data_IF_729399099737
#
_entry.id   IF_729399099737
#
_cell.length_a   1.000
_cell.length_b   1.000
_cell.length_c   1.000
_cell.angle_alpha   90.00
_cell.angle_beta   90.00
_cell.angle_gamma   90.00
#
_symmetry.space_group_name_H-M   'P 1'
#
loop_
_entity.id
_entity.type
_entity.pdbx_description
1 polymer ?
#
# COMPACT_ATOMS: atom_id res chain seq x y z
N UNK A 1 8.96 11.85 20.90
CA UNK A 1 8.36 11.72 19.51
C UNK A 1 7.96 13.26 19.34
N UNK A 2 8.42 13.56 17.60
CA UNK A 2 7.89 14.75 17.18
C UNK A 2 7.43 14.74 15.90
N UNK A 3 6.10 15.24 15.58
CA UNK A 3 5.16 15.30 14.22
C UNK A 3 5.73 16.51 13.38
N UNK A 4 6.82 16.25 12.27
CA UNK A 4 7.29 17.28 11.14
C UNK A 4 6.72 17.25 9.99
N UNK A 5 6.46 18.39 9.46
CA UNK A 5 5.57 18.43 7.98
C UNK A 5 6.43 19.36 7.50
N UNK A 6 6.92 18.37 6.22
CA UNK A 6 7.60 19.05 5.27
C UNK A 6 7.32 19.32 3.24
N UNK A 7 7.55 20.12 2.77
CA UNK A 7 7.29 20.20 1.71
C UNK A 7 8.78 19.54 0.68
N UNK A 8 8.11 18.35 0.33
CA UNK A 8 9.40 17.98 -1.19
C UNK A 8 8.42 18.79 -2.66
N UNK A 9 9.44 18.74 -3.36
CA UNK A 9 9.42 18.81 -4.78
C UNK A 9 9.44 17.60 -5.46
N UNK A 10 8.70 17.43 -6.58
CA UNK A 10 9.11 16.60 -7.63
C UNK A 10 8.34 17.13 -8.85
N UNK A 11 9.35 17.26 -9.99
CA UNK A 11 8.66 18.44 -11.06
C UNK A 11 7.61 19.59 -10.53
N UNK A 12 6.80 19.55 -10.96
CA UNK A 12 5.76 20.59 -11.04
C UNK A 12 5.35 20.43 -9.72
N UNK A 13 5.20 18.94 -9.05
CA UNK A 13 4.31 18.61 -7.53
C UNK A 13 4.48 18.54 -6.71
N UNK A 14 4.01 19.67 -5.68
CA UNK A 14 4.34 19.51 -4.32
C UNK A 14 4.18 18.49 -3.46
N UNK A 15 5.10 17.44 -2.88
CA UNK A 15 4.91 17.14 -2.05
C UNK A 15 4.48 16.75 -0.36
N UNK A 16 3.19 16.93 0.30
CA UNK A 16 3.54 16.86 1.64
C UNK A 16 3.31 15.61 2.13
N UNK A 17 5.13 15.98 2.56
CA UNK A 17 5.45 14.78 3.75
C UNK A 17 5.32 15.29 5.32
N UNK A 18 4.93 14.00 5.61
CA UNK A 18 4.97 13.89 7.11
C UNK A 18 5.86 13.10 8.16
N UNK A 19 6.45 13.40 8.69
CA UNK A 19 7.46 12.55 9.89
C UNK A 19 7.24 12.47 10.61
N UNK A 20 7.31 11.35 11.41
CA UNK A 20 6.99 10.91 12.91
C UNK A 20 8.25 10.58 13.58
N UNK A 21 8.79 11.47 14.27
CA UNK A 21 10.45 11.28 14.76
C UNK A 21 10.09 10.91 15.96
N UNK A 22 11.15 9.93 16.69
CA UNK A 22 11.02 9.75 18.13
C UNK A 22 12.82 10.21 18.35
N UNK A 23 12.94 10.42 19.78
CA UNK A 23 13.93 10.88 20.31
C UNK A 23 15.43 10.27 20.06
N UNK A 24 15.28 9.19 19.43
CA UNK A 24 16.81 8.41 19.13
C UNK A 24 16.06 7.36 18.53
N UNK A 25 15.74 7.42 16.97
CA UNK A 25 15.45 6.32 16.05
C UNK A 25 16.18 5.32 15.81
N UNK A 26 16.21 3.59 15.78
CA UNK A 26 17.20 3.07 15.35
C UNK A 26 16.55 2.19 13.87
N UNK A 27 15.56 2.61 13.53
CA UNK A 27 15.36 2.14 12.13
C UNK A 27 14.28 3.49 11.43
N UNK A 28 14.23 3.24 10.43
CA UNK A 28 13.40 4.08 9.44
C UNK A 28 12.21 3.21 8.43
N UNK A 29 11.30 3.84 8.42
CA UNK A 29 9.86 3.32 7.39
C UNK A 29 9.40 4.34 6.54
N UNK A 30 9.55 3.96 5.59
CA UNK A 30 8.39 4.97 4.40
C UNK A 30 7.32 4.12 3.72
N UNK A 31 6.10 4.95 4.53
CA UNK A 31 4.77 4.64 4.43
C UNK A 31 4.14 4.47 3.13
N UNK A 32 3.59 4.02 2.27
CA UNK A 32 2.24 3.63 1.15
C UNK A 32 1.21 3.48 1.49
N UNK A 33 -0.15 4.12 1.63
CA UNK A 33 -1.36 4.08 1.35
C UNK A 33 -1.96 3.58 0.29
N UNK A 34 -2.98 2.44 0.86
CA UNK A 34 -3.84 2.26 -0.46
C UNK A 34 -4.19 2.98 -1.31
N UNK A 35 -5.35 2.40 -2.39
CA UNK A 35 -5.95 3.27 -2.93
C UNK A 35 -7.42 3.61 -2.88
N UNK A 36 -7.62 4.82 -2.90
CA UNK A 36 -8.89 5.65 -2.34
C UNK A 36 -9.02 6.08 -1.24
N UNK A 37 -7.65 6.03 -0.58
CA UNK A 37 -7.43 6.56 1.13
C UNK A 37 -6.45 7.24 0.94
N UNK A 38 -5.95 8.27 2.71
CA UNK A 38 -5.08 9.11 3.11
C UNK A 38 -4.18 8.75 3.96
N UNK A 39 -3.05 9.32 3.94
CA UNK A 39 -2.08 9.02 4.90
C UNK A 39 -2.54 9.49 6.51
N UNK A 40 -3.52 9.98 6.59
CA UNK A 40 -3.99 10.53 8.03
C UNK A 40 -4.82 9.20 8.70
N UNK A 41 -5.46 8.39 7.69
CA UNK A 41 -6.01 7.23 8.36
C UNK A 41 -4.43 6.55 9.54
N UNK A 42 -3.11 6.77 9.05
CA UNK A 42 -2.22 5.70 9.78
C UNK A 42 -1.37 6.90 10.55
N UNK A 43 -2.15 7.47 11.23
CA UNK A 43 -1.97 8.56 12.17
C UNK A 43 -1.47 7.35 13.62
N UNK A 44 -2.00 6.40 14.11
CA UNK A 44 -2.13 5.49 14.70
C UNK A 44 -1.01 4.63 15.04
N UNK A 45 -0.72 4.10 13.93
CA UNK A 45 0.36 3.05 13.20
C UNK A 45 1.48 3.55 14.03
N UNK A 46 1.90 4.92 12.84
CA UNK A 46 2.67 5.87 12.41
C UNK A 46 3.15 6.37 14.27
N UNK A 47 2.18 6.55 14.82
CA UNK A 47 1.99 7.32 16.55
C UNK A 47 3.01 5.98 17.04
N UNK A 48 2.10 4.94 16.92
CA UNK A 48 2.96 3.66 17.51
C UNK A 48 4.74 3.24 17.00
N UNK A 49 4.64 3.21 15.89
CA UNK A 49 6.12 2.76 15.58
C UNK A 49 6.70 3.69 16.12
N UNK A 50 6.70 5.47 15.98
CA UNK A 50 7.37 6.19 16.45
C UNK A 50 7.34 6.09 17.86
N UNK A 51 6.83 5.91 19.24
CA UNK A 51 7.11 5.39 20.32
C UNK A 51 7.79 4.38 20.44
N UNK A 52 7.99 3.57 19.44
CA UNK A 52 9.45 2.28 19.59
C UNK A 52 10.35 2.79 19.03
N UNK A 53 10.89 4.26 18.53
CA UNK A 53 12.05 3.80 18.05
C UNK A 53 12.46 3.82 16.45
N UNK A 54 10.81 4.16 16.47
CA UNK A 54 10.87 4.00 14.57
C UNK A 54 10.43 5.24 13.96
N UNK A 55 11.34 5.79 13.09
CA UNK A 55 10.86 7.24 12.26
C UNK A 55 10.13 6.79 11.34
N UNK A 56 8.88 7.60 10.83
CA UNK A 56 8.02 7.32 9.99
C UNK A 56 7.89 8.58 9.35
N UNK A 57 7.70 7.74 7.87
CA UNK A 57 7.66 8.85 6.57
C UNK A 57 6.76 8.44 5.64
N UNK A 58 4.96 9.56 6.06
CA UNK A 58 4.15 9.38 5.02
C UNK A 58 3.60 10.28 4.23
N UNK A 59 3.00 10.02 3.21
CA UNK A 59 2.67 11.35 2.01
C UNK A 59 1.52 10.90 1.64
N UNK A 60 0.82 11.76 0.76
CA UNK A 60 -0.52 11.61 0.07
C UNK A 60 -0.26 10.78 -1.38
N UNK A 61 -0.01 9.75 -1.78
CA UNK A 61 0.27 9.72 -3.22
C UNK A 61 -1.08 10.53 -4.25
N UNK A 62 -0.39 10.51 -5.74
CA UNK A 62 -0.88 11.34 -6.49
C UNK A 62 -2.34 10.71 -6.42
N UNK A 63 -3.47 11.55 -6.71
CA UNK A 63 -4.95 11.82 -6.71
C UNK A 63 -5.72 11.32 -5.53
N UNK A 64 -4.71 11.57 -4.57
CA UNK A 64 -5.67 10.94 -2.92
C UNK A 64 -4.78 12.23 -1.75
N UNK A 65 -5.82 11.80 -0.89
CA UNK A 65 -5.81 12.82 0.05
C UNK A 65 -6.26 14.34 -0.18
N UNK A 66 -6.07 14.98 1.02
CA UNK A 66 -6.86 16.89 1.03
C UNK A 66 -5.79 17.90 0.62
N UNK A 67 -4.17 17.12 0.38
CA UNK A 67 -3.53 18.00 -0.56
C UNK A 67 -3.41 18.00 -1.92
N UNK A 68 -3.99 16.89 -2.45
CA UNK A 68 -4.99 17.17 -3.99
C UNK A 68 -5.55 18.18 -4.44
N UNK A 69 -5.72 18.87 -5.52
CA UNK A 69 -6.85 18.95 -6.04
C UNK A 69 -7.93 18.63 -6.20
N UNK A 70 -9.34 18.94 -6.26
CA UNK A 70 -10.17 18.34 -6.09
C UNK A 70 -10.28 17.87 -7.75
N UNK A 71 -10.60 18.38 -8.53
CA UNK A 71 -10.48 17.49 -10.00
C UNK A 71 -9.54 16.52 -10.41
N UNK A 72 -8.52 16.16 -9.51
CA UNK A 72 -7.65 15.46 -9.83
C UNK A 72 -7.52 14.35 -8.58
N UNK A 73 -8.10 13.96 -7.54
CA UNK A 73 -8.49 13.28 -6.55
C UNK A 73 -9.00 11.89 -7.35
N UNK A 74 -8.16 10.62 -7.27
CA UNK A 74 -8.99 9.55 -7.96
C UNK A 74 -8.00 9.22 -9.48
N UNK A 75 -7.37 10.38 -9.53
CA UNK A 75 -6.36 10.15 -11.20
C UNK A 75 -4.99 10.40 -10.63
N UNK A 76 -4.25 9.81 -11.48
CA UNK A 76 -2.75 10.13 -12.04
C UNK A 76 -2.90 9.54 -13.09
N UNK A 77 -1.91 10.38 -13.91
CA UNK A 77 -1.56 10.05 -15.58
C UNK A 77 -0.60 8.65 -15.61
N UNK A 78 0.30 8.46 -15.00
CA UNK A 78 1.44 7.33 -14.60
C UNK A 78 1.39 6.55 -13.35
N UNK A 79 1.85 5.38 -13.57
CA UNK A 79 2.40 4.92 -12.13
C UNK A 79 3.83 4.81 -12.01
N UNK A 80 4.65 5.54 -13.08
CA UNK A 80 5.96 5.74 -12.42
C UNK A 80 6.13 7.13 -11.54
N UNK A 81 5.07 8.22 -11.85
CA UNK A 81 4.91 9.57 -11.42
C UNK A 81 4.80 8.85 -10.04
N UNK A 82 4.01 7.95 -9.35
CA UNK A 82 3.78 7.40 -8.12
C UNK A 82 5.64 6.98 -7.66
N UNK A 83 6.22 5.64 -8.54
CA UNK A 83 7.53 5.58 -8.03
C UNK A 83 8.34 7.01 -8.18
N UNK A 84 8.62 7.97 -8.58
CA UNK A 84 9.12 9.03 -8.86
C UNK A 84 9.22 9.83 -7.68
N UNK A 85 7.56 10.11 -6.95
CA UNK A 85 7.37 10.64 -5.92
C UNK A 85 8.12 10.27 -4.68
N UNK A 86 7.62 8.68 -4.91
CA UNK A 86 8.53 7.97 -3.42
C UNK A 86 9.74 8.14 -3.47
N UNK A 87 10.99 8.19 -4.60
CA UNK A 87 12.16 8.01 -4.48
C UNK A 87 12.18 9.36 -3.94
N UNK A 88 11.58 10.69 -4.32
CA UNK A 88 11.85 11.99 -3.39
C UNK A 88 11.77 11.84 -2.07
N UNK A 89 10.73 11.35 -1.45
CA UNK A 89 10.16 11.43 -0.44
C UNK A 89 10.74 10.47 0.26
N UNK A 90 11.33 9.24 -0.29
CA UNK A 90 12.71 8.31 0.52
C UNK A 90 14.01 9.33 0.75
N UNK A 91 14.45 10.34 -0.04
CA UNK A 91 15.46 10.80 0.08
C UNK A 91 15.50 11.74 1.33
N UNK A 92 14.22 11.92 1.78
CA UNK A 92 13.91 12.58 3.17
C UNK A 92 13.89 11.73 4.59
N UNK A 93 14.56 10.52 4.53
CA UNK A 93 14.63 9.46 5.68
C UNK A 93 16.13 9.77 5.95
N UNK A 94 16.27 9.58 7.39
CA UNK A 94 17.77 9.19 7.79
C UNK A 94 18.13 8.63 6.89
N UNK A 95 19.94 8.61 6.77
CA UNK A 95 20.84 7.59 5.79
C UNK A 95 22.00 6.99 6.73
N UNK A 96 21.70 6.78 8.07
CA UNK A 96 22.72 6.93 9.19
C UNK A 96 22.13 5.40 9.95
N UNK A 97 20.72 5.16 9.66
CA UNK A 97 19.94 4.18 9.80
C UNK A 97 19.44 3.27 9.16
N UNK A 98 19.14 1.72 9.38
CA UNK A 98 18.19 0.94 8.39
C UNK A 98 16.78 1.82 7.77
N UNK A 99 16.91 1.24 6.30
CA UNK A 99 15.78 2.04 6.19
C UNK A 99 14.38 0.80 5.09
N UNK A 100 13.14 1.03 5.57
CA UNK A 100 12.35 -0.27 5.34
C UNK A 100 11.33 0.94 4.29
N UNK A 101 10.90 -0.26 3.96
CA UNK A 101 9.35 0.29 2.92
C UNK A 101 8.21 -0.58 3.42
N UNK A 102 7.30 0.07 3.63
CA UNK A 102 6.01 -0.60 4.16
C UNK A 102 4.86 0.25 2.99
N UNK A 103 4.08 -1.10 2.34
CA UNK A 103 3.29 -0.85 1.91
C UNK A 103 2.11 -1.50 1.78
N UNK A 104 0.23 -0.78 1.36
CA UNK A 104 -0.91 -1.35 1.63
C UNK A 104 -1.13 -1.34 0.29
N UNK A 105 -2.16 -2.42 0.23
CA UNK A 105 -2.77 -2.43 -1.33
C UNK A 105 -1.94 -1.80 -2.22
N UNK A 106 -2.42 -1.15 -2.81
CA UNK A 106 -2.10 -0.04 -3.95
C UNK A 106 -0.66 0.32 -3.80
N UNK A 107 -0.45 0.45 -2.61
CA UNK A 107 0.64 1.08 -1.73
C UNK A 107 2.14 -0.37 -1.98
N UNK A 108 1.41 -1.16 -1.26
CA UNK A 108 2.24 -2.62 -1.94
C UNK A 108 2.59 -2.61 -3.26
N UNK A 109 2.50 -2.45 -4.24
CA UNK A 109 2.64 -2.13 -5.44
C UNK A 109 3.72 -1.40 -6.27
N UNK A 110 3.28 -0.19 -5.09
CA UNK A 110 4.13 1.06 -5.62
C UNK A 110 5.76 0.27 -4.85
N UNK A 111 5.60 -0.33 -3.61
CA UNK A 111 6.59 -0.56 -3.09
C UNK A 111 7.34 -1.66 -3.87
N UNK A 112 6.51 -2.52 -4.07
CA UNK A 112 7.21 -3.90 -5.11
C UNK A 112 7.86 -3.91 -6.23
N UNK A 113 7.39 -2.38 -6.65
CA UNK A 113 8.03 -2.15 -7.63
C UNK A 113 9.66 -1.06 -7.67
N UNK A 114 9.85 -0.63 -6.34
CA UNK A 114 10.74 -0.13 -6.05
C UNK A 114 11.81 -1.31 -5.86
N UNK A 115 11.23 -2.33 -5.25
CA UNK A 115 12.29 -3.08 -4.59
C UNK A 115 13.77 -3.44 -5.44
N UNK A 116 13.42 -3.19 -6.93
CA UNK A 116 14.71 -3.79 -7.34
C UNK A 116 15.71 -2.12 -7.72
N UNK A 117 14.92 -1.23 -6.75
CA UNK A 117 16.08 -0.17 -7.20
C UNK A 117 17.15 0.33 -5.85
N UNK A 118 17.57 -0.54 -5.21
CA UNK A 118 18.06 -0.56 -4.16
C UNK A 118 18.60 0.40 -2.85
N UNK A 119 17.07 0.94 -2.90
CA UNK A 119 16.93 1.72 -2.00
C UNK A 119 16.56 1.60 -0.63
N UNK A 120 15.98 -0.27 -0.19
CA UNK A 120 15.44 -0.21 1.34
C UNK A 120 16.18 -1.47 1.84
N UNK A 121 16.56 -1.46 3.11
CA UNK A 121 17.18 -2.75 3.90
C UNK A 121 16.25 -3.83 4.08
N UNK A 122 14.77 -3.38 4.11
CA UNK A 122 14.15 -4.41 4.31
C UNK A 122 12.58 -4.10 4.05
N UNK A 123 11.35 -4.83 3.50
CA UNK A 123 9.96 -4.56 2.80
C UNK A 123 9.16 -5.30 3.43
N UNK A 124 7.80 -4.39 3.85
CA UNK A 124 6.49 -4.83 4.70
C UNK A 124 5.69 -4.96 3.51
N UNK A 125 5.12 -6.00 3.30
CA UNK A 125 3.86 -6.06 2.20
C UNK A 125 2.58 -6.26 2.39
N UNK A 126 2.19 -5.47 2.81
CA UNK A 126 0.64 -5.47 3.42
C UNK A 126 -0.69 -5.42 2.32
N UNK A 127 -1.56 -6.43 2.64
CA UNK A 127 -2.53 -7.12 1.57
C UNK A 127 -2.29 -6.62 0.40
N UNK A 128 -1.61 -7.56 -0.24
CA UNK A 128 -1.51 -7.14 -1.33
C UNK A 128 -1.67 -8.60 -2.60
N UNK A 129 -2.54 -8.01 -3.54
CA UNK A 129 -2.68 -8.81 -4.18
C UNK A 129 -1.83 -9.19 -5.75
N UNK A 130 -1.81 -10.83 -6.11
CA UNK A 130 -1.37 -11.31 -7.24
C UNK A 130 -1.93 -12.16 -7.99
N UNK A 131 -1.69 -12.15 -9.13
CA UNK A 131 -2.32 -13.53 -10.07
C UNK A 131 -3.90 -12.04 -10.58
N UNK A 132 -3.96 -11.32 -11.35
CA UNK A 132 -5.15 -10.73 -12.50
C UNK A 132 -5.29 -12.55 -13.41
N UNK A 133 -6.76 -13.26 -13.26
CA UNK A 133 -6.77 -14.36 -13.46
C UNK A 133 -7.24 -13.89 -15.29
N UNK A 134 -7.81 -14.90 -15.93
CA UNK A 134 -8.17 -14.09 -17.51
C UNK A 134 -9.29 -13.49 -17.60
N UNK A 135 -9.90 -13.01 -16.73
CA UNK A 135 -11.27 -11.84 -16.98
C UNK A 135 -10.09 -10.96 -16.64
N UNK A 136 -8.87 -10.67 -15.91
CA UNK A 136 -8.41 -10.06 -15.32
C UNK A 136 -7.43 -8.87 -16.61
N UNK A 137 -7.31 -9.90 -17.47
CA UNK A 137 -6.15 -9.67 -18.22
C UNK A 137 -7.22 -9.18 -19.55
N UNK A 138 -8.71 -9.83 -19.98
CA UNK A 138 -9.46 -8.97 -20.77
C UNK A 138 -9.72 -7.71 -20.11
N UNK A 139 -10.08 -7.42 -19.07
CA UNK A 139 -10.39 -5.98 -18.35
C UNK A 139 -9.23 -5.37 -18.31
N UNK A 140 -7.81 -5.51 -18.40
CA UNK A 140 -6.63 -4.76 -18.91
C UNK A 140 -6.89 -4.32 -19.96
N UNK A 141 -7.00 -4.95 -20.99
CA UNK A 141 -6.78 -4.80 -22.12
C UNK A 141 -8.19 -3.83 -22.66
N UNK A 142 -9.07 -3.74 -22.30
CA UNK A 142 -10.24 -3.22 -22.36
C UNK A 142 -9.88 -1.47 -21.70
N UNK A 143 -9.34 -1.78 -20.67
CA UNK A 143 -9.19 -0.63 -19.63
C UNK A 143 -7.93 0.28 -20.49
N UNK A 144 -6.85 -0.34 -21.10
CA UNK A 144 -6.27 0.04 -21.64
C UNK A 144 -6.42 1.06 -22.62
N UNK A 145 -7.43 0.29 -23.44
CA UNK A 145 -8.48 1.32 -24.44
C UNK A 145 -9.03 2.35 -23.89
N UNK A 146 -9.62 2.22 -23.42
CA UNK A 146 -10.43 3.52 -23.26
C UNK A 146 -9.95 4.42 -22.11
N UNK A 147 -8.63 4.13 -21.26
CA UNK A 147 -7.46 4.80 -20.63
C UNK A 147 -7.21 5.46 -22.10
N UNK A 148 -7.32 5.95 -23.57
CA UNK A 148 -6.86 6.51 -24.64
C UNK A 148 -7.77 7.66 -25.06
N UNK A 149 -8.90 7.10 -24.58
CA UNK A 149 -10.27 7.79 -25.02
C UNK A 149 -10.65 8.91 -24.04
N UNK A 150 -10.72 8.48 -22.59
CA UNK A 150 -11.53 8.78 -21.80
C UNK A 150 -10.43 9.07 -20.52
N UNK A 151 -9.48 9.27 -20.42
CA UNK A 151 -8.26 9.19 -19.51
C UNK A 151 -8.61 9.28 -18.31
N UNK A 152 -9.30 10.88 -17.88
CA UNK A 152 -9.64 11.12 -16.62
C UNK A 152 -11.24 11.20 -16.11
N UNK A 153 -11.95 10.69 -17.07
CA UNK A 153 -13.31 9.93 -16.61
C UNK A 153 -13.27 9.12 -15.41
N UNK A 154 -14.30 8.89 -14.36
CA UNK A 154 -14.26 8.24 -13.19
C UNK A 154 -15.71 7.62 -13.34
N UNK A 155 -15.56 6.42 -13.56
CA UNK A 155 -16.96 5.41 -14.46
C UNK A 155 -17.19 4.97 -13.11
N UNK A 156 -18.55 5.01 -12.18
CA UNK A 156 -18.91 4.97 -10.97
C UNK A 156 -18.85 3.02 -11.28
N UNK A 157 -18.77 2.50 -12.34
CA UNK A 157 -19.38 1.16 -13.01
C UNK A 157 -18.36 0.80 -12.68
N UNK A 158 -17.53 1.02 -13.22
CA UNK A 158 -15.99 0.18 -13.36
C UNK A 158 -15.42 0.12 -11.47
N UNK A 159 -15.40 1.00 -10.94
CA UNK A 159 -14.81 1.42 -9.52
C UNK A 159 -15.44 0.00 -8.52
N UNK A 160 -17.09 0.11 -9.05
CA UNK A 160 -17.90 -0.98 -8.38
C UNK A 160 -17.66 -2.18 -9.01
N UNK A 161 -17.25 -2.75 -10.37
CA UNK A 161 -16.92 -4.08 -10.90
C UNK A 161 -15.23 -4.42 -10.41
N UNK A 162 -14.54 -3.79 -10.08
CA UNK A 162 -13.47 -3.54 -9.68
C UNK A 162 -13.60 -4.41 -8.01
N UNK A 163 -14.54 -4.11 -7.17
CA UNK A 163 -14.45 -4.92 -6.04
C UNK A 163 -15.98 -5.61 -6.02
N UNK A 164 -16.64 -6.06 -7.21
CA UNK A 164 -18.17 -6.86 -7.23
C UNK A 164 -17.71 -8.01 -6.74
N UNK A 165 -18.91 -8.61 -5.77
CA UNK A 165 -18.75 -9.95 -5.10
C UNK A 165 -18.05 -9.67 -3.63
N UNK A 166 -16.90 -8.96 -3.54
CA UNK A 166 -15.83 -9.00 -2.01
C UNK A 166 -17.16 -8.92 -1.19
N UNK A 167 -18.12 -7.72 -0.63
CA UNK A 167 -18.78 -7.55 0.41
C UNK A 167 -20.08 -8.82 0.40
N UNK A 168 -19.92 -9.30 -0.82
CA UNK A 168 -21.10 -10.63 -0.59
C UNK A 168 -20.31 -11.79 0.02
N UNK A 169 -19.35 -12.07 0.66
CA UNK A 169 -18.34 -13.02 1.02
C UNK A 169 -18.88 -12.77 2.97
N UNK A 170 -19.36 -11.03 3.19
CA UNK A 170 -19.33 -11.02 4.70
C UNK A 170 -21.02 -10.52 4.95
N UNK A 171 -21.28 -10.79 6.28
CA UNK A 171 -22.70 -10.14 7.04
C UNK A 171 -22.98 -9.02 7.40
N UNK A 172 -24.02 -8.59 6.55
CA UNK A 172 -24.03 -7.04 7.09
C UNK A 172 -24.85 -6.54 5.77
N UNK A 173 -25.00 -4.59 5.93
CA UNK A 173 -25.81 -4.18 5.17
C UNK A 173 -24.33 -3.11 4.70
N UNK A 174 -23.38 -2.37 5.63
CA UNK A 174 -22.33 -1.51 5.59
C UNK A 174 -21.90 -1.75 4.13
N UNK A 175 -21.96 -0.69 3.33
CA UNK A 175 -20.96 -0.88 2.12
C UNK A 175 -18.94 -0.89 2.13
N UNK A 176 -18.16 -1.32 1.81
CA UNK A 176 -16.69 -1.71 2.08
C UNK A 176 -16.92 -2.37 3.23
N UNK A 177 -17.68 -3.52 3.77
CA UNK A 177 -17.93 -4.65 4.70
C UNK A 177 -16.44 -5.40 4.85
N UNK A 178 -15.66 -5.59 2.98
CA UNK A 178 -14.89 -6.53 3.10
C UNK A 178 -13.53 -6.22 3.22
N UNK A 179 -13.55 -4.46 3.51
CA UNK A 179 -12.26 -3.49 3.81
C UNK A 179 -11.75 -3.97 5.83
N UNK A 180 -13.01 -4.32 6.67
CA UNK A 180 -12.57 -4.53 8.08
C UNK A 180 -13.71 -5.46 8.48
N UNK A 181 -13.29 -5.92 9.42
CA UNK A 181 -14.49 -6.61 10.60
C UNK A 181 -14.76 -5.54 11.02
N UNK A 182 -14.24 -4.24 12.04
CA UNK A 182 -14.96 -3.29 12.81
C UNK A 182 -15.63 -2.59 12.19
N UNK A 183 -16.81 -2.77 12.42
CA UNK A 183 -18.36 -1.61 11.57
C UNK A 183 -17.83 -0.18 11.64
N UNK A 184 -16.96 0.04 13.15
CA UNK A 184 -16.69 1.37 13.49
C UNK A 184 -15.91 2.25 12.33
N UNK A 185 -14.67 1.21 11.80
CA UNK A 185 -13.64 1.27 11.00
C UNK A 185 -14.04 1.64 9.68
N UNK A 186 -15.18 0.73 9.15
CA UNK A 186 -15.84 0.99 7.77
C UNK A 186 -16.57 1.76 7.69
N UNK A 187 -17.56 2.47 9.00
CA UNK A 187 -18.21 3.92 8.99
C UNK A 187 -17.38 5.47 8.75
N UNK A 188 -15.82 4.99 9.53
CA UNK A 188 -15.18 6.06 9.47
C UNK A 188 -14.33 5.97 7.72
N UNK A 189 -14.40 5.39 7.08
CA UNK A 189 -13.89 5.01 5.76
C UNK A 189 -15.12 5.75 5.10
N UNK A 190 -16.27 5.15 5.22
CA UNK A 190 -17.58 5.62 4.20
C UNK A 190 -18.13 6.96 4.28
N UNK A 191 -17.76 7.23 5.51
CA UNK A 191 -17.95 9.00 5.81
C UNK A 191 -16.81 9.68 5.56
N UNK A 192 -15.41 9.29 5.39
CA UNK A 192 -14.47 10.00 5.16
C UNK A 192 -14.48 10.75 3.59
N UNK A 193 -14.59 11.94 3.09
CA UNK A 193 -14.45 12.72 1.97
C UNK A 193 -13.28 12.39 1.04
N UNK A 194 -12.47 11.95 1.82
CA UNK A 194 -10.88 11.43 1.29
C UNK A 194 -11.00 9.99 0.63
N UNK A 195 -11.73 9.00 1.19
CA UNK A 195 -11.73 8.30 1.22
C UNK A 195 -13.19 7.27 0.25
N UNK A 196 -12.56 6.49 -0.46
CA UNK A 196 -13.23 5.71 -1.15
C UNK A 196 -13.92 6.25 -2.66
N UNK A 197 -13.26 7.10 -3.00
CA UNK A 197 -13.53 8.05 -3.97
C UNK A 197 -13.10 7.23 -5.32
N UNK A 198 -13.50 7.23 -6.55
CA UNK A 198 -13.77 6.66 -7.52
C UNK A 198 -12.74 7.21 -8.18
N UNK A 199 -12.01 6.19 -9.25
CA UNK A 199 -10.66 6.41 -9.25
C UNK A 199 -10.87 6.12 -11.11
N UNK A 200 -10.03 7.31 -11.79
CA UNK A 200 -10.07 7.12 -13.51
C UNK A 200 -10.18 6.42 -13.71
N UNK A 201 -10.40 6.30 -15.14
CA UNK A 201 -10.13 5.07 -16.27
C UNK A 201 -8.63 4.98 -16.50
N UNK A 202 -7.86 5.78 -16.36
CA UNK A 202 -6.52 5.94 -16.98
C UNK A 202 -5.84 5.19 -15.53
N UNK A 203 -6.34 6.00 -13.89
CA UNK A 203 -5.81 5.26 -12.54
C UNK A 203 -5.76 4.05 -12.23
N UNK A 204 -7.21 3.45 -13.19
CA UNK A 204 -7.43 1.87 -12.54
C UNK A 204 -6.50 0.94 -13.61
N UNK A 205 -6.64 1.37 -15.08
CA UNK A 205 -5.31 1.20 -15.99
C UNK A 205 -4.56 0.86 -15.74
N UNK A 206 -3.63 1.80 -15.42
CA UNK A 206 -2.39 1.94 -14.73
C UNK A 206 -1.72 0.47 -13.30
N UNK A 207 -3.27 0.81 -12.72
CA UNK A 207 -2.72 -0.33 -11.42
C UNK A 207 -2.81 -1.50 -11.64
N UNK A 208 -4.05 -1.39 -12.48
CA UNK A 208 -3.82 -3.21 -12.91
C UNK A 208 -2.97 -3.30 -13.71
N UNK A 209 -2.19 -2.80 -14.72
CA UNK A 209 -1.09 -3.22 -15.04
C UNK A 209 0.03 -3.41 -14.45
N UNK A 210 0.57 -2.81 -13.34
CA UNK A 210 1.25 -2.55 -12.54
C UNK A 210 1.22 -3.86 -11.54
N UNK A 211 -0.26 -4.46 -11.09
CA UNK A 211 -0.56 -5.68 -10.59
C UNK A 211 0.42 -6.56 -11.41
N UNK A 212 -0.26 -6.77 -12.50
CA UNK A 212 0.54 -8.16 -13.30
C UNK A 212 1.83 -7.61 -13.45
N UNK A 213 2.37 -6.63 -13.59
CA UNK A 213 3.92 -5.78 -13.81
C UNK A 213 4.67 -7.09 -12.52
N UNK A 214 4.35 -6.58 -11.21
CA UNK A 214 4.92 -7.31 -10.18
C UNK A 214 4.95 -8.43 -9.69
N UNK A 215 4.04 -8.88 -10.26
CA UNK A 215 3.77 -10.39 -10.24
C UNK A 215 4.43 -11.14 -11.02
N UNK A 216 4.91 -11.14 -11.82
CA UNK A 216 5.95 -11.92 -13.33
C UNK A 216 7.44 -11.96 -12.55
N UNK A 217 7.44 -13.54 -12.62
CA UNK A 217 8.88 -14.24 -11.62
C UNK A 217 9.95 -13.45 -12.52
N UNK A 218 10.17 -13.04 -13.42
CA UNK A 218 11.32 -12.23 -14.19
C UNK A 218 11.51 -10.60 -13.29
N UNK A 219 10.42 -9.96 -12.50
CA UNK A 219 10.90 -8.95 -12.04
C UNK A 219 11.14 -9.31 -10.56
N UNK A 220 9.98 -10.22 -9.62
CA UNK A 220 10.88 -10.75 -8.89
C UNK A 220 12.41 -11.10 -8.24
N UNK A 221 12.69 -11.76 -9.60
CA UNK A 221 14.31 -11.89 -9.50
C UNK A 221 14.72 -10.96 -9.36
N UNK A 222 14.34 -9.83 -9.75
CA UNK A 222 15.42 -8.66 -9.49
C UNK A 222 15.51 -7.57 -8.31
N UNK A 223 14.58 -8.32 -7.53
CA UNK A 223 14.71 -7.22 -6.56
C UNK A 223 15.90 -7.68 -5.63
N UNK A 224 16.27 -6.92 -4.46
CA UNK A 224 17.24 -7.10 -3.67
C UNK A 224 17.23 -7.88 -2.84
N UNK A 225 17.98 -8.68 -2.83
CA UNK A 225 17.84 -9.71 -1.56
C UNK A 225 18.16 -9.39 0.17
N UNK A 226 17.09 -8.87 0.29
CA UNK A 226 16.35 -8.25 1.44
C UNK A 226 15.93 -8.90 2.50
N UNK A 227 15.13 -8.96 3.82
CA UNK A 227 14.22 -9.40 4.34
C UNK A 227 12.91 -9.12 3.88
N UNK A 228 11.87 -9.68 3.32
CA UNK A 228 10.85 -9.26 3.75
C UNK A 228 9.99 -10.13 4.37
N UNK A 229 8.68 -9.49 4.80
CA UNK A 229 7.64 -9.63 5.61
C UNK A 229 6.48 -9.00 4.89
N UNK A 230 5.33 -10.39 4.82
CA UNK A 230 3.97 -10.27 3.72
C UNK A 230 3.18 -10.25 5.14
N UNK A 231 2.19 -9.72 5.14
CA UNK A 231 0.89 -9.05 6.12
C UNK A 231 0.01 -9.14 5.21
N UNK A 232 -1.38 -10.09 5.85
CA UNK A 232 -2.41 -10.35 4.85
C UNK A 232 -3.58 -10.50 6.24
N UNK A 233 -4.57 -10.17 5.61
CA UNK A 233 -6.15 -10.85 6.61
C UNK A 233 -6.44 -12.27 5.93
N UNK A 234 -6.95 -13.46 7.04
CA UNK A 234 -6.72 -14.51 6.27
C UNK A 234 -8.43 -14.62 5.72
N UNK A 235 -9.12 -13.52 5.66
CA UNK A 235 -10.54 -13.11 4.94
C UNK A 235 -10.35 -11.96 4.15
N UNK A 236 -9.30 -12.15 3.62
CA UNK A 236 -9.21 -10.62 2.63
C UNK A 236 -10.01 -11.22 1.50
N UNK A 237 -10.73 -11.16 0.59
CA UNK A 237 -11.52 -11.42 -0.78
C UNK A 237 -10.31 -10.55 -1.70
N UNK A 238 -9.31 -9.83 -1.42
CA UNK A 238 -8.76 -8.80 -2.20
C UNK A 238 -7.48 -10.02 -2.63
N UNK A 239 -6.60 -10.65 -1.77
CA UNK A 239 -5.81 -11.45 -1.54
C UNK A 239 -6.17 -13.06 -1.70
N UNK A 240 -7.26 -13.40 -2.16
CA UNK A 240 -8.05 -14.49 -2.29
C UNK A 240 -7.94 -15.17 -0.99
N UNK A 241 -8.47 -14.89 -0.04
CA UNK A 241 -8.46 -15.55 1.28
C UNK A 241 -7.16 -15.64 1.91
N UNK A 242 -5.99 -14.36 1.46
CA UNK A 242 -4.46 -14.63 1.83
C UNK A 242 -3.74 -15.63 0.85
N UNK A 243 -4.06 -16.34 -0.18
CA UNK A 243 -3.58 -17.14 -1.15
C UNK A 243 -2.56 -16.81 -2.08
N UNK A 244 -2.82 -15.38 -2.32
CA UNK A 244 -1.62 -14.36 -3.25
C UNK A 244 -0.75 -14.10 -2.00
N UNK A 245 -0.93 -14.08 -0.71
CA UNK A 245 0.76 -13.86 0.17
C UNK A 245 1.27 -15.17 0.16
N UNK A 246 0.26 -16.09 0.23
CA UNK A 246 1.25 -17.60 0.50
C UNK A 246 1.94 -18.06 -0.55
N UNK A 247 1.39 -17.36 -2.31
CA UNK A 247 2.20 -17.72 -3.60
C UNK A 247 3.85 -16.88 -3.56
N UNK A 248 2.88 -15.43 -3.28
CA UNK A 248 3.93 -14.65 -3.29
C UNK A 248 5.62 -14.99 -2.25
N UNK A 249 5.06 -15.42 -0.97
CA UNK A 249 6.12 -15.84 -0.09
C UNK A 249 6.99 -17.13 -0.97
N UNK A 250 6.14 -18.37 -1.15
CA UNK A 250 6.73 -19.03 -2.29
C UNK A 250 7.77 -18.74 -3.09
N UNK A 251 7.32 -17.81 -3.98
CA UNK A 251 8.03 -17.40 -5.03
C UNK A 251 9.27 -16.72 -4.70
N UNK A 252 8.65 -15.91 -3.55
CA UNK A 252 10.39 -14.92 -2.99
C UNK A 252 11.28 -15.89 -2.22
N UNK A 253 10.71 -17.06 -1.49
CA UNK A 253 11.78 -17.84 -0.67
C UNK A 253 12.51 -18.81 -1.95
N UNK A 254 12.17 -18.55 -3.08
CA UNK A 254 13.13 -19.68 -4.20
C UNK A 254 14.54 -18.59 -4.64
N UNK A 255 14.53 -17.41 -3.85
CA UNK A 255 15.19 -16.45 -4.60
C UNK A 255 15.99 -15.41 -3.38
N UNK A 256 15.07 -15.41 -2.44
CA UNK A 256 15.56 -14.55 -1.27
C UNK A 256 15.69 -15.11 -0.08
N UNK A 257 16.87 -15.06 0.98
CA UNK A 257 17.18 -15.44 2.25
C UNK A 257 15.83 -15.64 3.85
N UNK A 258 15.77 -14.23 3.72
CA UNK A 258 14.40 -14.06 5.03
C UNK A 258 13.38 -14.08 4.26
N UNK A 259 12.08 -14.44 3.79
CA UNK A 259 10.63 -14.19 3.99
C UNK A 259 9.75 -14.52 4.73
N UNK A 260 9.07 -13.58 5.70
CA UNK A 260 7.76 -14.03 6.87
C UNK A 260 6.94 -14.00 5.89
N UNK A 261 5.47 -14.24 6.52
CA UNK A 261 4.27 -14.43 6.40
C UNK A 261 3.82 -14.24 7.54
N UNK A 262 2.60 -13.41 7.83
CA UNK A 262 1.59 -13.54 8.79
C UNK A 262 0.65 -13.34 7.85
N UNK A 263 -0.60 -14.17 8.42
CA UNK A 263 -2.23 -13.96 8.00
C UNK A 263 -2.83 -14.21 9.37
N UNK A 264 -3.37 -12.85 9.33
CA UNK A 264 -4.23 -12.63 10.61
C UNK A 264 -5.66 -13.31 10.54
N UNK A 265 -5.88 -14.31 11.70
CA UNK A 265 -7.12 -14.85 11.57
C UNK A 265 -7.88 -13.72 11.45
N UNK A 266 -9.47 -14.09 10.84
CA UNK A 266 -10.43 -13.45 10.71
C UNK A 266 -10.28 -11.72 10.30
N UNK A 267 -9.02 -11.65 9.95
CA UNK A 267 -9.08 -9.98 9.46
C UNK A 267 -9.35 -10.06 7.96
N UNK A 268 -9.28 -8.93 7.17
CA UNK A 268 -10.09 -8.90 6.45
C UNK A 268 -8.97 -8.06 5.55
N UNK A 269 -8.74 -7.21 4.69
CA UNK A 269 -8.43 -6.36 3.87
C UNK A 269 -7.11 -5.10 4.85
N UNK A 270 -8.12 -4.38 5.16
CA UNK A 270 -7.07 -3.42 6.22
C UNK A 270 -6.54 -3.95 7.51
N UNK A 271 -5.81 -4.90 7.18
CA UNK A 271 -5.22 -5.66 8.27
C UNK A 271 -4.65 -4.56 9.42
N UNK A 272 -3.77 -3.91 9.01
CA UNK A 272 -3.36 -2.67 10.07
C UNK A 272 -4.61 -1.76 11.03
N UNK A 273 -6.07 -2.17 10.48
CA UNK A 273 -7.05 -1.19 11.12
C UNK A 273 -8.23 -1.87 11.73
N UNK A 274 -7.59 -2.94 11.85
CA UNK A 274 -8.69 -4.41 12.84
C UNK A 274 -8.43 -4.24 14.28
N UNK A 275 -9.26 -4.67 14.75
CA UNK A 275 -9.59 -4.78 16.19
C UNK A 275 -8.08 -5.08 17.22
N UNK A 276 -7.21 -5.94 16.47
CA UNK A 276 -6.35 -6.65 17.06
C UNK A 276 -5.18 -5.97 16.42
N UNK A 277 -5.05 -4.48 15.56
CA UNK A 277 -4.21 -3.79 15.44
C UNK A 277 -2.76 -3.55 16.16
N UNK A 278 -3.23 -3.22 17.27
CA UNK A 278 -1.86 -3.00 18.25
C UNK A 278 -0.95 -4.22 18.20
N UNK A 279 -1.37 -5.50 17.98
CA UNK A 279 -0.66 -6.73 17.87
C UNK A 279 0.12 -6.85 16.51
N UNK A 280 -0.34 -6.47 16.09
CA UNK A 280 0.21 -6.60 14.56
C UNK A 280 1.35 -5.35 14.53
N UNK A 281 1.37 -4.05 14.89
CA UNK A 281 2.17 -2.89 15.20
C UNK A 281 3.26 -3.70 15.79
N UNK A 282 3.11 -4.45 17.07
CA UNK A 282 3.86 -4.81 18.32
C UNK A 282 4.89 -5.74 17.08
N UNK A 283 4.24 -6.59 16.10
CA UNK A 283 5.11 -7.89 15.42
C UNK A 283 5.92 -6.82 13.84
N UNK A 284 5.21 -5.76 13.40
CA UNK A 284 6.22 -4.79 12.86
C UNK A 284 7.26 -4.39 13.41
N UNK A 285 6.96 -3.32 14.68
CA UNK A 285 8.04 -2.98 15.83
C UNK A 285 9.15 -4.48 15.94
N UNK A 286 8.84 -5.47 16.39
CA UNK A 286 9.93 -6.68 16.29
C UNK A 286 10.81 -7.14 15.15
N UNK A 287 9.62 -7.41 14.01
CA UNK A 287 10.46 -7.19 12.90
C UNK A 287 11.37 -6.23 12.39
N UNK A 288 11.37 -4.97 12.33
CA UNK A 288 12.27 -4.03 11.97
C UNK A 288 13.12 -4.02 12.87
N UNK A 289 12.95 -4.10 14.65
CA UNK A 289 14.24 -3.62 15.08
C UNK A 289 15.03 -5.02 15.65
N UNK A 290 14.76 -6.52 14.89
CA UNK A 290 15.45 -7.65 14.93
C UNK A 290 16.53 -7.71 13.76
N UNK A 291 16.50 -6.37 12.64
CA UNK A 291 17.02 -6.57 12.05
C UNK A 291 18.44 -6.48 12.30
N UNK A 292 19.18 -7.48 11.39
CA UNK A 292 20.47 -7.50 12.03
C UNK A 292 21.48 -7.05 10.21
N UNK A 293 21.96 -5.89 10.30
CA UNK A 293 23.04 -5.17 9.01
C UNK A 293 24.05 -6.76 8.72
N UNK A 294 23.77 -7.37 7.52
CA UNK A 294 25.02 -8.00 6.76
C UNK A 294 26.01 -7.50 6.65
#
# INVERSE_FOLDING_TARGET
MKIINRTMRNKDRKIEVTHYVPASPKASIQIFHGMAEHKDRYRELLTYLALNDIHCVIYNQRGHGPDEKKEKLGHFDSFEDLLSDAKVVFRSMPADIPRFGLGHSMGSIVLRRLLADDLYDGAIIVGTGSKPNFKDLLSEKFLKVLSLIIPRKKLTSLNKLSFLGYDGNFKGREKNRWLNQDVSEIVKYNSDPYSGQNMSVKALSEILKNIRYVDRIRHIRRYKDIPYYLIGGADDPFSHFGRDLEVLRFRLGLHYSKVDLMLEPNARHEVLFEENKVGIYARIVKWVLDYEEK
#
